data_IF_206015228948
#
_entry.id   IF_206015228948
#
_cell.length_a   1.000
_cell.length_b   1.000
_cell.length_c   1.000
_cell.angle_alpha   90.00
_cell.angle_beta   90.00
_cell.angle_gamma   90.00
#
_symmetry.space_group_name_H-M   'P 1'
#
loop_
_entity.id
_entity.type
_entity.pdbx_description
1 polymer ?
#
# COMPACT_ATOMS: atom_id res chain seq x y z
N UNK A 1 2.44 4.57 -37.57
CA UNK A 1 3.29 4.44 -36.60
C UNK A 1 3.44 4.81 -35.97
N UNK A 2 3.13 5.61 -34.55
CA UNK A 2 2.83 6.57 -33.18
C UNK A 2 4.15 6.58 -33.02
N UNK A 3 4.88 7.49 -32.79
CA UNK A 3 5.80 7.93 -32.32
C UNK A 3 5.89 7.69 -30.52
N UNK A 4 7.20 7.12 -30.00
CA UNK A 4 7.23 7.50 -29.21
C UNK A 4 7.56 8.39 -27.98
N UNK A 5 7.04 8.76 -26.92
CA UNK A 5 7.33 10.42 -26.06
C UNK A 5 9.00 9.93 -25.85
N UNK A 6 9.82 10.83 -26.11
CA UNK A 6 11.14 10.87 -25.76
C UNK A 6 11.45 11.85 -24.32
N UNK A 7 12.20 10.56 -23.45
CA UNK A 7 11.90 11.40 -21.90
C UNK A 7 12.85 11.66 -21.54
N UNK A 8 12.89 13.16 -21.29
CA UNK A 8 13.86 14.11 -20.83
C UNK A 8 15.05 13.13 -20.24
N UNK A 9 16.10 13.69 -19.62
CA UNK A 9 17.37 12.78 -19.13
C UNK A 9 17.40 13.56 -18.11
N UNK A 10 16.80 12.38 -16.45
CA UNK A 10 16.52 12.65 -15.60
C UNK A 10 17.85 12.44 -14.69
N UNK A 11 18.34 13.83 -13.84
CA UNK A 11 19.89 13.84 -13.05
C UNK A 11 20.12 13.50 -11.85
N UNK A 12 20.43 13.23 -11.24
CA UNK A 12 20.63 12.61 -9.99
C UNK A 12 20.51 13.29 -9.20
N UNK A 13 19.49 12.88 -7.99
CA UNK A 13 18.69 13.84 -6.75
C UNK A 13 19.07 13.31 -5.24
N UNK A 14 19.06 14.20 -4.69
CA UNK A 14 19.48 13.74 -3.15
C UNK A 14 18.15 14.68 -2.58
N UNK A 15 17.06 13.52 -1.89
CA UNK A 15 16.09 14.16 -1.16
C UNK A 15 16.52 14.19 0.26
N UNK A 16 16.38 14.86 1.19
CA UNK A 16 16.30 15.25 2.71
C UNK A 16 14.77 14.83 3.45
N UNK A 17 15.09 14.16 4.55
CA UNK A 17 14.28 13.03 4.86
C UNK A 17 13.09 14.37 5.87
N UNK A 18 12.18 14.84 5.86
CA UNK A 18 11.85 15.62 6.83
C UNK A 18 10.85 14.68 8.01
N UNK A 19 10.39 14.80 9.18
CA UNK A 19 9.63 14.78 10.13
C UNK A 19 8.72 14.22 9.57
N UNK A 20 7.62 14.60 8.03
CA UNK A 20 6.44 14.10 7.79
C UNK A 20 6.41 12.82 7.50
N UNK A 21 8.15 12.36 6.76
CA UNK A 21 8.37 10.96 6.26
C UNK A 21 9.16 10.06 7.28
N UNK A 22 8.93 10.39 8.14
CA UNK A 22 10.11 9.99 9.24
C UNK A 22 9.49 8.70 9.94
N UNK A 23 10.23 7.30 9.73
CA UNK A 23 9.53 6.10 10.53
C UNK A 23 8.90 5.08 9.17
N UNK A 24 8.82 5.61 8.02
CA UNK A 24 8.74 5.43 6.93
C UNK A 24 9.65 4.48 6.16
N UNK A 25 9.18 2.98 5.93
CA UNK A 25 10.08 2.08 4.62
C UNK A 25 10.50 3.06 3.50
N UNK A 26 11.84 2.61 3.85
CA UNK A 26 12.47 2.98 2.39
C UNK A 26 12.15 3.24 0.90
N UNK A 27 11.38 1.80 0.78
CA UNK A 27 10.91 1.87 -0.51
C UNK A 27 9.32 2.22 -0.67
N UNK A 28 8.61 2.44 0.36
CA UNK A 28 7.63 3.40 0.55
C UNK A 28 7.81 5.11 0.15
N UNK A 29 8.71 5.16 0.80
CA UNK A 29 9.36 6.97 0.67
C UNK A 29 9.80 7.11 -0.57
N UNK A 30 10.40 5.68 -1.43
CA UNK A 30 10.88 6.22 -3.07
C UNK A 30 9.59 5.83 -3.84
N UNK A 31 8.63 5.17 -3.60
CA UNK A 31 7.39 4.91 -4.22
C UNK A 31 6.33 6.47 -3.99
N UNK A 32 6.54 7.07 -3.12
CA UNK A 32 6.24 8.54 -2.95
C UNK A 32 6.47 9.24 -3.99
N UNK A 33 7.98 9.22 -3.81
CA UNK A 33 9.17 10.17 -4.76
C UNK A 33 9.42 10.17 -6.03
N UNK A 34 9.16 8.74 -6.27
CA UNK A 34 9.18 8.36 -7.81
C UNK A 34 7.72 7.90 -8.29
N UNK A 35 6.56 8.69 -8.31
CA UNK A 35 5.37 8.38 -9.04
C UNK A 35 5.84 8.15 -10.63
N UNK A 36 4.60 7.30 -10.61
CA UNK A 36 5.16 6.18 -12.29
C UNK A 36 6.42 5.02 -12.15
N UNK A 37 7.07 5.66 -11.44
CA UNK A 37 8.26 4.04 -11.29
C UNK A 37 7.30 2.83 -11.04
N UNK A 38 7.73 1.66 -11.85
CA UNK A 38 6.68 0.65 -11.51
C UNK A 38 8.03 -0.02 -10.15
N UNK A 39 6.52 -1.05 -9.27
CA UNK A 39 7.39 -1.43 -7.90
C UNK A 39 8.85 -2.36 -8.18
N UNK A 40 8.62 -2.97 -8.96
CA UNK A 40 9.53 -3.65 -10.00
C UNK A 40 10.74 -2.87 -9.75
N UNK A 41 11.08 -1.72 -10.50
CA UNK A 41 12.14 -1.00 -10.67
C UNK A 41 12.79 -0.35 -9.07
N UNK A 42 11.71 -0.06 -8.39
CA UNK A 42 12.08 0.78 -8.01
C UNK A 42 12.52 -0.66 -7.03
N UNK A 43 12.63 -1.78 -6.60
CA UNK A 43 13.11 -2.64 -6.13
C UNK A 43 14.38 -3.52 -6.73
N UNK A 44 14.68 -3.22 -7.87
CA UNK A 44 15.73 -2.84 -8.94
C UNK A 44 16.88 -2.33 -8.46
N UNK A 45 16.35 -0.94 -8.36
CA UNK A 45 16.94 -0.19 -8.35
C UNK A 45 18.05 -0.06 -6.51
N UNK A 46 17.11 -0.44 -5.85
CA UNK A 46 18.11 -0.76 -4.72
C UNK A 46 18.65 -2.22 -4.62
N UNK A 47 18.00 -2.98 -4.89
CA UNK A 47 18.96 -3.96 -5.21
C UNK A 47 20.49 -4.31 -5.99
N UNK A 48 20.85 -3.05 -6.71
CA UNK A 48 21.83 -2.71 -7.65
C UNK A 48 22.50 -1.56 -6.67
N UNK A 49 22.00 -0.96 -5.71
CA UNK A 49 22.56 -0.08 -4.40
C UNK A 49 22.49 1.24 -5.77
N UNK A 50 22.14 1.62 -6.54
CA UNK A 50 21.73 2.77 -6.97
C UNK A 50 21.10 3.42 -6.36
N UNK A 51 19.95 3.50 -5.11
CA UNK A 51 19.76 4.57 -3.95
C UNK A 51 20.49 4.19 -3.19
N UNK A 52 20.93 5.30 -2.59
CA UNK A 52 21.89 4.89 -1.57
C UNK A 52 21.16 5.97 0.06
N UNK A 53 21.14 5.78 1.46
CA UNK A 53 21.08 6.67 2.48
C UNK A 53 22.18 6.79 2.63
N UNK A 54 22.80 8.16 3.13
CA UNK A 54 23.67 8.98 3.53
C UNK A 54 24.84 8.28 3.18
N UNK A 55 24.95 8.42 1.49
CA UNK A 55 26.45 7.15 0.61
C UNK A 55 26.40 5.62 0.99
N UNK A 56 25.52 5.58 2.00
CA UNK A 56 25.67 4.02 2.33
C UNK A 56 24.56 3.02 1.28
N UNK A 57 24.31 1.77 1.23
CA UNK A 57 23.56 0.56 0.47
C UNK A 57 22.52 0.75 1.59
N UNK A 58 21.43 0.78 1.22
CA UNK A 58 20.11 0.70 2.34
C UNK A 58 19.30 -0.88 1.56
N UNK A 59 18.70 -1.17 2.27
CA UNK A 59 17.52 -2.12 2.44
C UNK A 59 16.93 -1.56 2.32
N UNK A 60 15.32 -1.91 1.54
CA UNK A 60 13.95 -1.52 1.23
C UNK A 60 13.14 -1.45 2.23
N UNK A 61 13.48 -2.51 3.20
CA UNK A 61 12.44 -2.46 4.59
C UNK A 61 13.35 -0.73 5.93
N UNK A 62 14.66 -0.25 5.41
CA UNK A 62 15.28 0.47 6.25
C UNK A 62 13.89 1.69 6.67
N UNK A 63 13.76 2.18 7.98
CA UNK A 63 13.23 2.97 8.29
C UNK A 63 13.79 4.13 8.06
N UNK A 64 13.62 5.26 7.22
CA UNK A 64 14.22 6.55 7.06
C UNK A 64 14.08 7.10 8.34
N UNK A 65 14.95 8.28 9.08
CA UNK A 65 15.04 9.27 9.73
C UNK A 65 15.15 10.64 9.58
N UNK A 66 14.57 11.28 10.18
CA UNK A 66 14.40 13.10 9.67
C UNK A 66 16.06 13.59 9.86
N UNK A 67 16.14 14.14 8.76
CA UNK A 67 17.65 14.19 8.45
C UNK A 67 18.51 13.10 7.46
N UNK A 68 18.03 12.39 6.69
CA UNK A 68 18.01 11.55 6.10
C UNK A 68 18.57 11.71 4.46
N UNK A 69 19.84 11.77 4.14
CA UNK A 69 19.92 11.97 2.70
C UNK A 69 20.08 10.95 1.64
N UNK A 70 19.06 10.75 1.08
CA UNK A 70 18.37 9.62 0.07
C UNK A 70 18.68 9.97 -1.41
N UNK A 71 19.78 9.63 -1.75
CA UNK A 71 20.61 9.92 -3.26
C UNK A 71 19.67 8.82 -3.97
N UNK A 72 18.72 9.47 -4.88
CA UNK A 72 18.28 8.94 -5.84
C UNK A 72 18.58 8.98 -7.21
N UNK A 73 18.74 7.89 -8.14
CA UNK A 73 19.92 7.76 -9.26
C UNK A 73 18.82 8.42 -10.53
N UNK A 74 19.30 8.50 -12.07
CA UNK A 74 18.46 8.94 -12.89
C UNK A 74 17.71 8.06 -13.20
N UNK A 75 16.35 8.48 -13.16
CA UNK A 75 14.59 7.49 -13.59
C UNK A 75 13.91 8.29 -14.23
N UNK A 76 13.98 7.78 -15.36
CA UNK A 76 12.94 8.79 -16.28
C UNK A 76 12.06 8.11 -15.81
N UNK A 77 10.96 9.26 -15.47
CA UNK A 77 9.63 9.20 -14.61
C UNK A 77 8.74 9.19 -16.04
N UNK A 78 8.47 7.69 -16.66
CA UNK A 78 7.22 7.87 -17.30
C UNK A 78 6.06 8.64 -16.23
N UNK A 79 5.32 9.28 -17.23
CA UNK A 79 4.29 9.90 -16.17
C UNK A 79 3.66 8.36 -16.19
N UNK A 80 3.00 8.52 -14.45
CA UNK A 80 2.23 7.80 -13.95
C UNK A 80 1.11 7.07 -14.85
N UNK A 81 1.26 5.94 -15.16
CA UNK A 81 0.17 6.03 -16.33
C UNK A 81 -1.22 5.52 -15.23
N UNK A 82 -2.11 6.00 -15.04
CA UNK A 82 -3.57 5.40 -14.61
C UNK A 82 -3.71 4.52 -15.20
N UNK A 83 -4.19 3.88 -14.43
CA UNK A 83 -4.94 2.20 -14.81
C UNK A 83 -5.80 2.69 -15.04
N UNK A 84 -6.40 3.29 -16.00
CA UNK A 84 -7.52 3.26 -16.93
C UNK A 84 -8.02 2.24 -17.29
N UNK A 85 -7.80 0.91 -16.76
CA UNK A 85 -8.69 -0.09 -17.27
C UNK A 85 -10.40 0.28 -16.35
N UNK A 86 -11.21 -0.49 -16.95
CA UNK A 86 -12.17 -0.61 -15.85
C UNK A 86 -12.53 -0.99 -14.95
N UNK A 87 -12.87 -1.11 -13.72
CA UNK A 87 -13.31 -2.00 -12.55
C UNK A 87 -14.22 -3.37 -13.51
N UNK A 88 -14.19 -4.36 -13.37
CA UNK A 88 -14.66 -5.52 -13.53
C UNK A 88 -16.45 -5.43 -12.99
N UNK A 89 -16.83 -5.44 -13.87
CA UNK A 89 -18.84 -5.41 -13.59
C UNK A 89 -18.97 -5.68 -12.37
N UNK A 90 -19.54 -4.64 -11.81
CA UNK A 90 -20.77 -4.65 -10.17
C UNK A 90 -19.32 -5.04 -9.14
N UNK A 91 -18.65 -4.62 -9.52
CA UNK A 91 -17.09 -4.92 -8.50
C UNK A 91 -17.32 -3.44 -7.37
N UNK A 92 -17.86 -2.26 -8.00
CA UNK A 92 -18.35 -1.37 -7.22
C UNK A 92 -19.08 -0.86 -6.73
N UNK A 93 -20.24 -1.31 -6.88
CA UNK A 93 -21.35 -2.08 -6.17
C UNK A 93 -21.53 -2.85 -5.39
N UNK A 94 -20.99 -4.30 -5.23
CA UNK A 94 -20.07 -4.85 -4.28
C UNK A 94 -19.45 -3.97 -3.11
N UNK A 95 -18.35 -3.38 -3.69
CA UNK A 95 -17.65 -2.52 -2.44
C UNK A 95 -18.53 -1.50 -1.80
N UNK A 96 -19.02 -0.80 -2.39
CA UNK A 96 -20.26 0.20 -1.68
C UNK A 96 -21.46 0.03 -0.81
N UNK A 97 -21.90 -1.77 -1.02
CA UNK A 97 -22.82 -2.15 -0.29
C UNK A 97 -22.12 -3.29 0.92
N UNK A 98 -20.47 -3.35 0.84
CA UNK A 98 -19.46 -3.90 1.78
C UNK A 98 -19.29 -2.76 2.70
N UNK A 99 -19.46 -1.67 3.01
CA UNK A 99 -19.13 -0.47 3.63
C UNK A 99 -20.07 -0.97 5.13
N UNK A 100 -19.15 -1.13 5.85
CA UNK A 100 -19.78 -1.27 7.74
C UNK A 100 -19.44 -0.04 8.32
N UNK A 101 -18.60 0.98 8.07
CA UNK A 101 -18.56 1.90 8.72
C UNK A 101 -17.40 3.03 8.12
N UNK A 102 -17.96 4.02 7.79
CA UNK A 102 -17.03 5.05 7.21
C UNK A 102 -17.13 6.41 7.80
N UNK A 103 -15.78 6.91 8.72
CA UNK A 103 -16.15 8.45 9.47
C UNK A 103 -15.02 9.03 8.74
N UNK A 104 -14.51 10.18 8.93
CA UNK A 104 -13.45 10.99 9.20
C UNK A 104 -12.07 10.25 8.74
N UNK A 105 -12.12 9.29 10.00
CA UNK A 105 -10.56 8.97 9.82
C UNK A 105 -10.52 7.28 9.57
N UNK A 106 -11.23 6.52 9.06
CA UNK A 106 -11.60 5.36 9.16
C UNK A 106 -12.76 5.03 8.08
N UNK A 107 -12.11 3.71 7.05
CA UNK A 107 -13.08 3.03 6.41
C UNK A 107 -12.80 1.96 6.99
N UNK A 108 -14.38 1.05 7.49
CA UNK A 108 -14.19 -0.34 7.40
C UNK A 108 -15.35 -0.94 6.47
N UNK A 109 -14.70 -1.95 5.81
CA UNK A 109 -15.75 -2.92 4.56
C UNK A 109 -15.61 -4.54 5.18
N UNK A 110 -16.64 -4.86 5.13
CA UNK A 110 -16.60 -6.61 4.82
C UNK A 110 -16.47 -6.69 3.54
N UNK A 111 -15.20 -7.02 3.05
CA UNK A 111 -14.47 -7.82 2.23
C UNK A 111 -14.82 -9.02 1.70
N UNK A 112 -15.25 -8.89 1.02
CA UNK A 112 -15.98 -10.84 0.11
C UNK A 112 -14.74 -11.42 -0.08
N UNK A 113 -14.96 -12.61 -0.22
CA UNK A 113 -13.97 -13.61 -0.28
C UNK A 113 -13.64 -13.65 -1.86
N UNK A 114 -12.58 -14.25 -2.24
CA UNK A 114 -11.97 -14.31 -3.90
C UNK A 114 -11.68 -13.17 -4.34
N UNK A 115 -11.56 -11.78 -3.04
CA UNK A 115 -11.10 -10.26 -3.50
C UNK A 115 -9.54 -10.31 -2.71
N UNK A 116 -8.33 -9.19 -3.71
CA UNK A 116 -7.20 -9.37 -3.26
C UNK A 116 -7.13 -7.80 -2.30
N UNK A 117 -7.02 -7.52 -1.62
CA UNK A 117 -6.74 -6.29 -0.65
C UNK A 117 -5.84 -5.48 -1.83
N UNK A 118 -4.76 -5.75 -2.24
CA UNK A 118 -3.94 -5.06 -3.18
C UNK A 118 -3.79 -5.67 -4.48
N UNK A 119 -3.71 -5.38 -5.63
CA UNK A 119 -3.30 -5.70 -7.04
C UNK A 119 -1.89 -6.47 -7.25
N UNK A 120 -1.55 -7.51 -8.06
CA UNK A 120 -0.83 -8.24 -7.91
C UNK A 120 0.07 -8.33 -9.47
N UNK A 121 1.20 -9.03 -9.78
CA UNK A 121 1.30 -9.05 -11.20
C UNK A 121 1.06 -10.23 -11.75
N UNK A 122 -0.01 -9.82 -12.74
CA UNK A 122 -0.58 -10.78 -13.69
C UNK A 122 -2.32 -10.98 -13.19
N UNK A 123 -2.41 -10.49 -12.09
CA UNK A 123 -4.03 -10.57 -11.40
C UNK A 123 -4.84 -9.36 -11.29
N UNK A 124 -6.08 -9.01 -11.06
CA UNK A 124 -7.21 -8.80 -10.60
C UNK A 124 -7.08 -7.00 -9.88
N UNK A 125 -7.72 -5.91 -10.17
CA UNK A 125 -7.44 -4.87 -9.49
C UNK A 125 -7.93 -5.51 -7.61
N UNK A 126 -7.22 -4.53 -7.11
CA UNK A 126 -7.59 -5.03 -5.42
C UNK A 126 -8.59 -4.44 -5.11
N UNK A 127 -9.12 -4.09 -3.63
CA UNK A 127 -9.80 -3.44 -2.83
C UNK A 127 -9.41 -2.05 -2.68
N UNK A 128 -8.07 -1.59 -2.65
CA UNK A 128 -7.86 -0.39 -2.47
C UNK A 128 -7.62 0.33 -3.72
N UNK A 129 -7.16 -0.20 -4.98
CA UNK A 129 -7.15 0.00 -6.21
C UNK A 129 -8.60 0.58 -6.75
N UNK A 130 -9.25 -0.59 -6.29
CA UNK A 130 -11.01 -0.24 -6.98
C UNK A 130 -11.36 0.74 -6.20
N UNK A 131 -11.70 1.20 -4.83
CA UNK A 131 -11.62 2.27 -4.07
C UNK A 131 -11.16 3.39 -4.68
N UNK A 132 -10.06 3.95 -4.89
CA UNK A 132 -9.16 4.31 -5.57
C UNK A 132 -9.71 5.22 -7.01
N UNK A 133 -9.57 3.73 -7.60
CA UNK A 133 -10.80 4.35 -8.75
C UNK A 133 -12.38 4.46 -8.59
N UNK A 134 -12.96 4.16 -7.28
CA UNK A 134 -14.09 4.80 -7.27
C UNK A 134 -14.42 5.93 -6.85
N UNK A 135 -13.27 6.86 -6.52
CA UNK A 135 -12.93 8.50 -5.99
C UNK A 135 -12.74 8.27 -4.53
N UNK A 136 -12.91 7.15 -3.70
CA UNK A 136 -12.46 7.16 -2.46
C UNK A 136 -11.27 7.50 -1.53
N UNK A 137 -10.13 7.60 -2.54
CA UNK A 137 -8.54 7.61 -2.53
C UNK A 137 -7.94 8.76 -2.10
N UNK A 138 -8.82 10.26 -2.08
CA UNK A 138 -8.55 11.36 -1.95
C UNK A 138 -8.82 12.24 -0.75
N UNK A 139 -8.18 12.64 0.03
CA UNK A 139 -6.71 13.10 0.15
C UNK A 139 -5.47 11.60 -0.15
N UNK A 140 -6.41 10.98 1.62
CA UNK A 140 -5.31 10.20 1.82
C UNK A 140 -6.22 8.58 1.43
N UNK A 141 -5.82 6.93 1.22
CA UNK A 141 -6.96 5.95 1.65
C UNK A 141 -5.56 5.25 1.54
N UNK A 142 -5.09 4.46 2.58
CA UNK A 142 -3.82 3.22 2.84
C UNK A 142 -4.86 2.28 3.74
N UNK A 143 -4.18 0.35 3.19
CA UNK A 143 -4.73 -0.10 3.93
C UNK A 143 -4.23 -0.52 5.25
N UNK A 144 -4.66 -0.29 6.52
CA UNK A 144 -4.27 -0.53 8.11
C UNK A 144 -4.29 -1.73 8.16
N UNK A 145 -4.42 -2.74 7.78
CA UNK A 145 -3.82 -4.03 7.46
C UNK A 145 -4.43 -5.07 6.40
N UNK A 146 -4.15 -5.92 6.30
CA UNK A 146 -4.80 -7.11 5.51
C UNK A 146 -5.34 -8.21 5.53
N UNK A 147 -6.09 -8.78 4.88
CA UNK A 147 -6.64 -9.92 4.33
C UNK A 147 -6.05 -10.98 3.54
N UNK A 148 -6.28 -12.30 3.88
CA UNK A 148 -5.92 -12.93 2.29
C UNK A 148 -6.59 -13.17 1.29
N UNK A 149 -6.80 -13.47 0.17
CA UNK A 149 -7.45 -13.32 -0.81
C UNK A 149 -8.97 -13.81 -0.53
N UNK A 150 -8.89 -15.21 -0.15
CA UNK A 150 -10.01 -16.53 0.32
C UNK A 150 -10.60 -15.83 1.42
N UNK A 151 -9.91 -14.94 2.49
CA UNK A 151 -10.51 -14.64 3.79
C UNK A 151 -11.86 -13.11 3.69
N UNK A 152 -12.69 -13.63 3.76
CA UNK A 152 -13.59 -12.46 4.52
C UNK A 152 -13.88 -11.83 5.25
N UNK A 153 -14.40 -10.59 5.67
CA UNK A 153 -14.62 -10.17 6.91
C UNK A 153 -14.05 -8.38 6.99
N UNK A 154 -13.61 -8.12 7.89
CA UNK A 154 -13.83 -6.61 8.52
C UNK A 154 -12.17 -6.49 7.83
N UNK A 155 -12.06 -5.46 6.92
CA UNK A 155 -11.01 -4.66 6.42
C UNK A 155 -10.71 -3.34 6.50
N UNK A 156 -9.69 -2.86 7.70
CA UNK A 156 -9.65 -1.45 7.79
C UNK A 156 -8.83 -1.00 7.29
N UNK A 157 -9.29 0.27 6.04
CA UNK A 157 -9.15 1.59 5.73
C UNK A 157 -9.05 2.62 6.38
N UNK A 158 -7.27 3.17 6.37
CA UNK A 158 -7.38 3.99 7.27
C UNK A 158 -7.37 5.57 6.18
N UNK A 159 -8.25 7.01 6.34
CA UNK A 159 -8.37 7.95 5.48
C UNK A 159 -7.34 9.08 5.86
N UNK A 160 -6.76 8.77 6.88
CA UNK A 160 -5.55 10.06 7.14
C UNK A 160 -4.26 9.37 7.96
N UNK A 161 -3.73 10.08 7.82
CA UNK A 161 -2.48 9.57 8.40
C UNK A 161 -2.19 9.24 10.40
N UNK A 162 -2.55 10.15 10.52
CA UNK A 162 -2.87 10.14 12.00
C UNK A 162 -4.05 8.73 12.08
N UNK A 163 -4.75 8.04 11.68
CA UNK A 163 -5.70 7.28 12.05
C UNK A 163 -4.60 5.97 11.67
N UNK A 164 -3.99 5.96 10.65
CA UNK A 164 -3.30 4.84 10.15
C UNK A 164 -2.12 4.23 11.24
N UNK A 165 -1.34 5.63 11.61
CA UNK A 165 -0.21 5.23 12.85
C UNK A 165 -1.07 4.77 14.28
N UNK A 166 -2.07 5.41 14.37
CA UNK A 166 -2.85 5.16 15.54
C UNK A 166 -3.28 3.74 15.66
N UNK A 167 -4.16 3.37 14.32
CA UNK A 167 -4.22 1.97 14.16
C UNK A 167 -2.97 0.73 14.24
N UNK A 168 -2.08 1.08 13.91
CA UNK A 168 -0.78 0.08 13.88
C UNK A 168 -0.29 -0.05 14.76
N UNK A 169 -0.40 1.35 15.57
CA UNK A 169 -0.04 0.81 17.29
C UNK A 169 -0.69 -0.08 18.14
N UNK A 170 -2.33 0.40 17.95
CA UNK A 170 -3.32 -0.68 18.65
C UNK A 170 -2.75 -1.78 18.08
N UNK A 171 -2.44 -2.47 17.03
CA UNK A 171 -2.52 -3.54 16.24
C UNK A 171 -1.00 -4.31 17.04
N UNK A 172 0.04 -3.31 17.72
CA UNK A 172 1.56 -3.76 18.07
C UNK A 172 1.50 -3.73 19.26
N UNK A 173 0.77 -3.36 19.76
CA UNK A 173 0.26 -2.95 21.46
C UNK A 173 -0.90 -4.47 21.63
N UNK A 174 -1.25 -4.62 20.71
CA UNK A 174 -2.43 -5.71 21.61
C UNK A 174 -4.04 -5.32 21.89
N UNK A 175 -3.94 -3.52 21.68
CA UNK A 175 -5.06 -2.51 22.09
C UNK A 175 -6.43 -3.02 21.17
N UNK A 176 -6.09 -4.37 19.73
CA UNK A 176 -7.33 -4.84 18.87
C UNK A 176 -7.48 -6.24 19.18
N UNK A 177 -8.88 -6.40 19.56
CA UNK A 177 -9.36 -8.25 19.57
C UNK A 177 -9.77 -8.12 18.13
N UNK A 178 -9.43 -9.31 17.43
CA UNK A 178 -9.40 -9.98 16.17
C UNK A 178 -10.60 -11.03 15.98
N UNK A 179 -11.37 -11.53 15.68
CA UNK A 179 -11.97 -12.79 16.28
C UNK A 179 -12.34 -13.14 15.05
N UNK A 180 -11.52 -14.53 14.38
CA UNK A 180 -11.87 -14.99 13.28
C UNK A 180 -12.97 -16.27 13.79
N UNK A 181 -14.13 -16.39 13.10
CA UNK A 181 -15.03 -17.52 12.72
C UNK A 181 -14.43 -18.71 12.01
N UNK A 182 -14.21 -19.84 11.90
CA UNK A 182 -13.52 -20.36 10.86
C UNK A 182 -14.71 -22.06 11.26
N UNK A 183 -14.76 -22.86 9.96
CA UNK A 183 -15.04 -23.99 9.67
C UNK A 183 -14.00 -25.10 9.58
N UNK A 184 -13.88 -25.94 10.32
CA UNK A 184 -12.77 -27.07 10.04
C UNK A 184 -13.02 -28.25 9.95
N UNK A 185 -12.51 -28.82 8.75
CA UNK A 185 -12.67 -30.20 8.49
C UNK A 185 -11.93 -31.04 9.43
N UNK A 186 -12.59 -31.83 10.14
CA UNK A 186 -12.52 -32.86 11.16
C UNK A 186 -12.52 -32.60 12.38
N UNK A 187 -12.48 -32.90 13.67
CA UNK A 187 -12.57 -32.39 15.14
C UNK A 187 -11.08 -31.51 15.61
N UNK A 188 -11.62 -30.56 16.28
CA UNK A 188 -10.47 -29.80 16.98
C UNK A 188 -10.40 -30.36 18.12
N UNK A 189 -9.36 -30.59 18.38
CA UNK A 189 -8.88 -31.00 19.84
C UNK A 189 -8.88 -30.50 20.91
N UNK A 190 -9.49 -29.18 21.04
CA UNK A 190 -9.92 -27.93 21.69
C UNK A 190 -8.62 -27.78 22.21
N UNK A 191 -8.22 -26.32 22.96
CA UNK A 191 -7.16 -25.53 23.96
C UNK A 191 -8.09 -24.60 23.88
N UNK A 192 -8.19 -23.76 25.19
CA UNK A 192 -9.14 -22.71 25.71
C UNK A 192 -8.05 -21.77 25.40
N UNK A 193 -8.39 -20.62 24.74
CA UNK A 193 -7.58 -19.02 24.64
C UNK A 193 -8.41 -18.52 25.66
N UNK A 194 -7.76 -18.32 26.48
CA UNK A 194 -8.35 -17.52 28.08
C UNK A 194 -8.31 -15.90 27.34
#
# INVERSE_FOLDING_TARGET
>A
MPKTPESSPSTVVHVQVGAADAGQRLDNFLLRHLKGVPRTRVYRLLRKGEVRVNKGRAKPDYRVVTGDSVRIPPVSRSEPRQDDRPLPQGLADLLEWSVLLEDDDLLVINKPAGLPVHGGSGVAVGVIEALRKMGRGKPFLELAHRLDRETSGCLVLARNRPALLAFHELLRGGGIDKIYLTLLAGRWPGGSVE
#
